data_IF_131679056679
#
_entry.id   IF_131679056679
#
_cell.length_a   1.000
_cell.length_b   1.000
_cell.length_c   1.000
_cell.angle_alpha   90.00
_cell.angle_beta   90.00
_cell.angle_gamma   90.00
#
_symmetry.space_group_name_H-M   'P 1'
#
loop_
_entity.id
_entity.type
_entity.pdbx_description
1 polymer ?
#
# COMPACT_ATOMS: atom_id res chain seq x y z
N UNK A 1 80.05 50.97 -28.26
CA UNK A 1 80.82 49.65 -28.43
C UNK A 1 80.72 48.73 -27.39
N UNK A 2 80.21 47.74 -27.63
CA UNK A 2 80.32 46.64 -27.05
C UNK A 2 78.96 45.67 -27.19
N UNK A 3 79.42 44.69 -27.92
CA UNK A 3 78.17 43.67 -28.51
C UNK A 3 77.52 42.94 -27.64
N UNK A 4 76.25 42.39 -27.26
CA UNK A 4 75.60 41.72 -26.53
C UNK A 4 74.82 40.60 -27.28
N UNK A 5 75.29 39.15 -27.56
CA UNK A 5 74.96 37.96 -27.93
C UNK A 5 74.00 37.97 -28.00
N UNK A 6 72.83 37.29 -29.17
CA UNK A 6 71.97 36.60 -29.18
C UNK A 6 71.70 35.28 -29.05
N UNK A 7 70.71 34.71 -27.90
CA UNK A 7 70.51 33.28 -27.76
C UNK A 7 69.30 33.09 -28.61
N UNK A 8 69.70 32.37 -29.42
CA UNK A 8 67.98 31.91 -29.95
C UNK A 8 67.53 30.60 -29.51
N UNK A 9 66.14 31.10 -28.82
CA UNK A 9 65.26 30.05 -28.35
C UNK A 9 64.55 29.83 -29.40
N UNK A 10 64.85 28.33 -29.60
CA UNK A 10 63.45 27.01 -30.45
C UNK A 10 62.41 26.96 -29.36
N UNK A 11 61.07 26.50 -30.44
CA UNK A 11 59.65 26.71 -29.69
C UNK A 11 59.76 25.45 -29.45
N UNK A 12 59.16 25.24 -28.25
CA UNK A 12 58.72 24.29 -27.68
C UNK A 12 57.12 23.84 -28.77
N UNK A 13 56.74 22.55 -29.04
CA UNK A 13 55.77 22.05 -29.77
C UNK A 13 54.55 21.59 -28.33
N UNK A 14 53.34 22.58 -28.42
CA UNK A 14 52.65 22.15 -27.85
C UNK A 14 51.26 20.83 -28.43
N UNK A 15 51.76 19.59 -27.78
CA UNK A 15 51.00 18.40 -28.72
C UNK A 15 49.28 18.85 -27.40
N UNK A 16 48.50 18.90 -28.08
CA UNK A 16 47.18 18.71 -27.62
C UNK A 16 46.75 17.94 -27.49
N UNK A 17 46.37 17.16 -26.53
CA UNK A 17 45.58 15.85 -25.98
C UNK A 17 44.40 15.85 -26.38
N UNK A 18 44.12 15.38 -27.58
CA UNK A 18 42.45 15.26 -28.09
C UNK A 18 42.10 13.92 -26.66
N UNK A 19 41.45 14.50 -25.97
CA UNK A 19 40.52 13.83 -25.10
C UNK A 19 39.28 12.45 -25.97
N UNK A 20 39.76 11.30 -26.26
CA UNK A 20 38.37 10.24 -26.98
C UNK A 20 37.60 10.67 -25.80
N UNK A 21 36.44 11.66 -26.70
CA UNK A 21 35.47 11.54 -25.75
C UNK A 21 34.60 10.24 -25.63
N UNK A 22 34.40 9.54 -24.63
CA UNK A 22 33.69 8.75 -24.22
C UNK A 22 32.09 8.45 -24.84
N UNK A 23 32.18 7.18 -25.71
CA UNK A 23 31.10 6.70 -26.69
C UNK A 23 29.48 7.46 -26.05
N UNK A 24 28.42 8.70 -26.38
CA UNK A 24 27.13 8.52 -25.45
C UNK A 24 26.25 7.23 -25.84
N UNK A 25 25.97 6.29 -24.67
CA UNK A 25 25.72 5.25 -24.61
C UNK A 25 23.98 5.83 -25.25
N UNK A 26 23.81 6.86 -24.84
CA UNK A 26 21.82 7.63 -24.75
C UNK A 26 21.86 8.05 -26.05
N UNK A 27 22.98 8.36 -27.09
CA UNK A 27 22.85 8.69 -28.54
C UNK A 27 22.22 7.79 -29.57
N UNK A 28 22.66 6.42 -29.07
CA UNK A 28 22.22 5.10 -29.61
C UNK A 28 20.54 5.24 -29.84
N UNK A 29 19.64 6.00 -28.75
CA UNK A 29 18.52 5.64 -29.14
C UNK A 29 17.42 7.16 -28.65
N UNK A 30 18.27 8.22 -28.68
CA UNK A 30 17.70 9.38 -28.99
C UNK A 30 16.47 9.77 -29.93
N UNK A 31 15.74 9.90 -29.70
CA UNK A 31 14.08 10.22 -30.53
C UNK A 31 13.45 8.99 -30.39
N UNK A 32 13.82 7.51 -30.05
CA UNK A 32 13.24 6.74 -30.18
C UNK A 32 12.01 6.15 -29.09
N UNK A 33 11.13 6.09 -28.96
CA UNK A 33 9.70 5.67 -28.24
C UNK A 33 9.82 4.55 -26.95
N UNK A 34 11.01 3.56 -27.55
CA UNK A 34 11.16 2.58 -26.62
C UNK A 34 12.45 2.59 -26.44
N UNK A 35 13.37 1.77 -25.82
CA UNK A 35 14.41 1.39 -25.71
C UNK A 35 14.53 -0.33 -24.57
N UNK A 36 15.26 -0.92 -25.19
CA UNK A 36 16.02 -1.95 -24.31
C UNK A 36 16.05 -1.75 -22.96
N UNK A 37 15.97 -2.27 -21.88
CA UNK A 37 16.48 -1.84 -20.05
C UNK A 37 17.71 -2.04 -19.77
N UNK A 38 18.81 -2.46 -20.64
CA UNK A 38 19.90 -2.36 -20.73
C UNK A 38 20.63 -1.93 -21.14
N UNK A 39 20.18 -0.90 -22.54
CA UNK A 39 20.56 0.33 -23.02
C UNK A 39 20.12 1.47 -22.36
N UNK A 40 19.36 1.92 -21.83
CA UNK A 40 18.50 2.69 -20.71
C UNK A 40 19.52 3.04 -19.63
N UNK A 41 19.77 1.34 -19.24
CA UNK A 41 20.24 1.46 -17.65
C UNK A 41 22.00 1.53 -17.78
N UNK A 42 22.70 1.51 -19.38
CA UNK A 42 23.92 2.24 -19.58
C UNK A 42 24.12 2.94 -19.95
N UNK A 43 22.54 4.22 -20.64
CA UNK A 43 22.77 5.24 -20.85
C UNK A 43 22.80 6.30 -19.52
N UNK A 44 22.25 6.03 -18.08
CA UNK A 44 21.88 5.88 -16.88
C UNK A 44 22.77 6.22 -16.27
N UNK A 45 23.93 4.86 -16.34
CA UNK A 45 25.32 4.87 -15.49
C UNK A 45 26.08 5.77 -16.24
N UNK A 46 26.10 6.45 -17.55
CA UNK A 46 27.20 7.36 -17.88
C UNK A 46 27.26 8.83 -17.41
N UNK A 47 25.90 8.74 -17.02
CA UNK A 47 26.29 10.28 -16.28
C UNK A 47 27.18 10.06 -14.62
N UNK A 48 27.87 10.99 -14.94
CA UNK A 48 29.18 11.31 -13.65
C UNK A 48 28.18 11.12 -12.63
N UNK A 49 28.45 10.83 -11.02
CA UNK A 49 28.21 11.24 -9.83
C UNK A 49 28.05 12.44 -9.49
N UNK A 50 26.61 13.31 -9.23
CA UNK A 50 26.55 14.65 -9.38
C UNK A 50 26.92 14.78 -7.41
N UNK A 51 27.78 15.66 -6.99
CA UNK A 51 27.48 15.69 -5.55
C UNK A 51 26.50 17.05 -4.94
N UNK A 52 25.87 18.16 -5.62
CA UNK A 52 25.20 18.69 -6.23
C UNK A 52 23.82 18.44 -6.03
N UNK A 53 23.91 16.90 -6.81
CA UNK A 53 21.81 16.42 -7.53
C UNK A 53 21.96 15.39 -5.78
N UNK A 54 23.41 14.78 -5.58
CA UNK A 54 22.93 14.20 -4.44
C UNK A 54 22.55 15.40 -2.98
N UNK A 55 23.15 15.98 -2.69
CA UNK A 55 22.66 17.00 -2.10
C UNK A 55 21.37 17.42 -1.68
N UNK A 56 20.66 17.45 -2.87
CA UNK A 56 19.38 18.24 -3.28
C UNK A 56 18.40 16.64 -3.16
N UNK A 57 19.14 15.47 -3.47
CA UNK A 57 17.97 14.18 -3.34
C UNK A 57 18.23 13.68 -2.23
N UNK A 58 19.15 13.35 -1.52
CA UNK A 58 19.07 13.10 0.10
C UNK A 58 18.85 14.13 0.88
N UNK A 59 17.52 13.56 1.53
CA UNK A 59 16.82 14.64 2.56
C UNK A 59 17.36 15.27 3.63
N UNK A 60 18.94 14.45 4.18
CA UNK A 60 19.30 14.86 5.38
C UNK A 60 21.18 15.15 4.98
N UNK A 61 21.66 16.13 4.84
CA UNK A 61 22.97 16.27 4.47
C UNK A 61 24.07 16.28 5.26
N UNK A 62 25.46 15.83 4.87
CA UNK A 62 26.52 15.06 5.66
C UNK A 62 27.69 15.21 5.64
N UNK A 63 28.77 15.79 6.18
CA UNK A 63 30.08 15.59 5.90
C UNK A 63 31.15 14.94 6.18
N UNK A 64 30.35 13.55 6.56
CA UNK A 64 31.46 12.68 7.10
C UNK A 64 30.70 11.21 7.61
N UNK A 65 31.36 10.26 7.66
CA UNK A 65 30.88 9.23 8.07
C UNK A 65 29.88 8.91 9.47
N UNK A 66 30.25 9.50 10.61
CA UNK A 66 29.98 9.63 11.69
C UNK A 66 28.64 10.73 11.66
N UNK A 67 28.45 11.35 11.10
CA UNK A 67 27.47 12.18 10.18
C UNK A 67 26.49 11.94 9.58
N UNK A 68 27.12 10.95 8.67
CA UNK A 68 26.14 10.31 7.70
C UNK A 68 25.40 9.12 8.61
N UNK A 69 25.72 8.57 9.87
CA UNK A 69 25.36 7.74 10.66
C UNK A 69 24.18 8.46 11.66
N UNK A 70 25.02 8.86 11.92
CA UNK A 70 23.97 9.96 13.22
C UNK A 70 23.03 10.58 12.67
N UNK A 71 22.81 11.06 10.99
CA UNK A 71 21.69 11.81 10.76
C UNK A 71 20.95 10.78 9.95
N UNK A 72 21.29 10.14 9.32
CA UNK A 72 20.53 8.76 8.25
C UNK A 72 20.69 7.41 8.81
N UNK A 73 21.03 7.15 9.76
CA UNK A 73 21.27 5.17 10.01
C UNK A 73 20.71 5.23 11.26
N UNK A 74 21.10 6.38 12.24
CA UNK A 74 20.74 5.69 13.53
C UNK A 74 19.14 6.26 14.65
N UNK A 75 18.60 5.33 14.96
CA UNK A 75 17.31 4.95 15.51
C UNK A 75 16.96 6.13 15.81
N UNK A 76 15.56 6.97 15.87
CA UNK A 76 15.67 8.05 15.81
C UNK A 76 14.06 8.27 16.89
N UNK A 77 13.28 8.97 17.02
CA UNK A 77 11.91 8.95 17.86
C UNK A 77 10.84 8.68 16.55
N UNK A 78 10.81 8.20 15.71
CA UNK A 78 9.71 7.38 14.79
C UNK A 78 10.44 6.28 14.73
N UNK A 79 11.46 5.60 15.30
CA UNK A 79 11.87 4.42 14.73
C UNK A 79 11.63 3.38 15.91
N UNK A 80 11.23 3.79 16.94
CA UNK A 80 10.72 2.77 18.20
C UNK A 80 9.28 3.00 18.85
N UNK A 81 8.36 2.40 19.26
CA UNK A 81 7.48 2.32 19.72
C UNK A 81 7.75 3.18 21.41
N UNK A 82 6.42 3.50 21.80
CA UNK A 82 6.67 4.00 22.95
C UNK A 82 5.16 3.14 23.67
N UNK A 83 5.32 3.49 25.21
CA UNK A 83 4.15 2.81 26.30
C UNK A 83 3.27 3.91 25.69
N UNK A 84 1.80 3.53 25.07
CA UNK A 84 0.78 4.40 24.78
C UNK A 84 0.03 4.72 25.72
N UNK A 85 -0.01 3.84 27.13
CA UNK A 85 -0.63 4.21 28.16
C UNK A 85 -0.10 4.86 29.18
N UNK A 86 1.15 5.51 29.34
CA UNK A 86 1.66 6.40 30.45
C UNK A 86 1.84 7.50 30.01
N UNK A 87 1.20 7.59 28.07
CA UNK A 87 1.67 9.24 27.55
C UNK A 87 0.70 9.99 27.17
N UNK A 88 -0.10 10.69 28.20
CA UNK A 88 -1.14 11.89 28.29
C UNK A 88 -1.61 12.74 26.99
N UNK A 89 -0.35 12.71 26.11
CA UNK A 89 -0.32 12.94 24.60
C UNK A 89 -0.31 11.73 23.40
N UNK A 90 -1.17 10.57 23.84
CA UNK A 90 -0.64 9.45 23.05
C UNK A 90 -1.95 9.93 22.00
N UNK A 91 -2.76 10.67 21.68
CA UNK A 91 -4.21 11.20 20.91
C UNK A 91 -3.16 11.76 19.86
N UNK A 92 -1.95 12.75 20.94
CA UNK A 92 -1.53 13.81 19.66
C UNK A 92 -0.38 12.88 19.42
N UNK A 93 0.54 11.63 19.29
CA UNK A 93 1.52 11.18 19.06
C UNK A 93 0.93 10.33 17.87
N UNK A 94 -0.07 9.73 17.99
CA UNK A 94 -0.76 8.91 17.20
C UNK A 94 -1.51 9.48 16.06
N UNK A 95 -1.79 10.87 16.22
CA UNK A 95 -2.05 11.77 15.20
C UNK A 95 -0.83 12.02 13.97
N UNK A 96 -0.07 11.98 14.63
CA UNK A 96 1.49 12.65 13.76
C UNK A 96 1.94 11.24 13.12
N UNK A 97 1.69 10.24 13.59
CA UNK A 97 1.98 8.97 13.04
C UNK A 97 1.20 8.63 11.68
N UNK A 98 -0.02 9.09 12.35
CA UNK A 98 -1.39 8.59 11.78
C UNK A 98 -2.31 9.39 10.79
N UNK A 99 -2.57 9.10 9.40
CA UNK A 99 -3.48 9.90 8.94
C UNK A 99 -4.64 9.88 9.33
N UNK A 100 -5.01 8.56 10.05
CA UNK A 100 -6.47 7.79 10.91
C UNK A 100 -7.21 9.05 11.00
N UNK A 101 -8.25 9.57 10.03
CA UNK A 101 -9.33 9.84 10.47
C UNK A 101 -10.54 9.10 10.67
N UNK A 102 -10.62 8.06 11.33
CA UNK A 102 -11.56 7.30 11.38
C UNK A 102 -12.17 7.97 12.81
N UNK A 103 -14.00 7.84 12.45
CA UNK A 103 -15.15 8.67 12.85
C UNK A 103 -15.11 8.03 14.70
N UNK A 104 -14.01 7.29 15.09
CA UNK A 104 -14.45 6.59 16.31
C UNK A 104 -13.35 6.63 17.19
N UNK A 105 -11.87 7.22 16.28
CA UNK A 105 -10.63 6.94 16.75
C UNK A 105 -10.18 5.29 17.02
N UNK A 106 -10.58 4.53 16.72
CA UNK A 106 -10.15 3.41 16.66
C UNK A 106 -9.07 2.65 15.03
N UNK A 107 -7.71 1.80 16.08
CA UNK A 107 -7.26 1.54 15.36
C UNK A 107 -7.74 0.82 14.12
N UNK A 108 -7.39 0.96 13.10
CA UNK A 108 -7.97 0.14 11.90
C UNK A 108 -7.24 -0.68 11.35
N UNK A 109 -6.72 -2.03 10.59
CA UNK A 109 -6.14 -2.70 10.45
C UNK A 109 -5.88 -2.31 8.54
N UNK A 110 -4.62 -2.45 8.47
CA UNK A 110 -4.23 -1.86 6.97
C UNK A 110 -3.20 -3.10 6.85
N UNK A 111 -3.26 -3.26 5.38
CA UNK A 111 -2.99 -4.40 4.26
C UNK A 111 -1.78 -3.69 3.02
N UNK A 112 -0.91 -2.76 3.40
CA UNK A 112 -0.08 -2.47 2.70
C UNK A 112 1.31 -3.23 2.73
N UNK A 113 1.58 -3.03 1.01
CA UNK A 113 2.72 -4.11 0.82
C UNK A 113 4.03 -2.96 0.58
N UNK A 114 3.44 -1.48 0.26
CA UNK A 114 4.56 -0.39 0.19
C UNK A 114 3.76 1.15 0.42
N UNK A 115 4.92 1.35 1.16
CA UNK A 115 4.05 2.66 1.86
C UNK A 115 4.05 3.66 0.42
N UNK A 116 3.22 4.07 -0.35
CA UNK A 116 3.33 4.87 -1.23
C UNK A 116 2.71 6.02 -1.10
N UNK A 117 2.82 6.74 0.04
CA UNK A 117 2.13 7.84 1.08
C UNK A 117 3.07 8.98 -0.08
N UNK A 118 4.01 8.66 0.00
CA UNK A 118 5.37 9.48 0.01
C UNK A 118 5.77 9.10 -1.49
N UNK A 119 5.17 8.41 -2.28
CA UNK A 119 5.21 8.29 -4.38
C UNK A 119 4.13 9.54 -4.34
N UNK A 120 4.23 10.33 -4.02
CA UNK A 120 3.53 11.61 -4.93
C UNK A 120 4.14 10.86 -6.47
N UNK A 121 2.64 10.38 -7.19
CA UNK A 121 3.32 10.04 -8.68
C UNK A 121 3.61 10.92 -9.24
N UNK A 122 4.88 11.11 -9.74
CA UNK A 122 5.32 12.43 -10.83
C UNK A 122 3.78 12.28 -11.83
N UNK A 123 3.02 13.05 -11.60
CA UNK A 123 1.82 13.11 -12.55
C UNK A 123 2.83 13.17 -13.79
N UNK A 124 2.27 12.14 -14.79
CA UNK A 124 2.74 11.39 -16.18
C UNK A 124 2.44 12.61 -16.94
N UNK A 125 2.92 12.95 -17.61
CA UNK A 125 3.31 14.11 -18.27
C UNK A 125 2.43 13.72 -19.49
N UNK A 126 1.78 14.57 -19.94
CA UNK A 126 0.53 14.85 -21.02
C UNK A 126 1.89 14.13 -22.15
N UNK A 127 1.28 13.06 -22.75
CA UNK A 127 0.08 12.33 -23.31
C UNK A 127 -0.65 11.53 -22.32
N UNK A 128 0.64 11.20 -21.08
CA UNK A 128 -0.06 9.79 -20.61
C UNK A 128 -0.91 9.93 -19.37
N UNK A 129 -1.60 10.98 -19.22
CA UNK A 129 -2.58 10.88 -18.24
C UNK A 129 -4.25 10.72 -19.42
N UNK A 130 -5.08 10.36 -18.58
CA UNK A 130 -6.67 9.91 -19.64
C UNK A 130 -7.07 11.80 -19.82
N UNK A 131 -7.87 11.81 -21.33
CA UNK A 131 -8.49 12.42 -21.83
C UNK A 131 -9.25 12.75 -21.23
N UNK A 132 -10.22 12.20 -20.87
CA UNK A 132 -11.61 11.84 -20.47
C UNK A 132 -11.23 13.00 -19.05
N UNK A 133 -12.77 13.93 -19.18
CA UNK A 133 -13.21 14.92 -18.03
C UNK A 133 -13.22 13.79 -16.59
N UNK A 134 -12.51 14.21 -15.63
CA UNK A 134 -12.72 13.11 -14.23
C UNK A 134 -14.47 13.60 -13.89
N UNK A 135 -14.57 12.56 -13.33
CA UNK A 135 -16.07 12.20 -12.06
C UNK A 135 -16.14 12.90 -11.01
N UNK A 136 -16.94 13.24 -10.06
CA UNK A 136 -17.13 13.73 -9.21
C UNK A 136 -16.43 12.64 -8.25
N UNK A 137 -15.98 13.38 -7.33
CA UNK A 137 -15.08 12.05 -5.84
C UNK A 137 -13.66 11.51 -6.73
N UNK A 138 -12.75 12.18 -8.00
CA UNK A 138 -11.82 11.80 -8.42
C UNK A 138 -10.66 12.54 -7.77
N UNK A 139 -10.41 12.40 -6.68
CA UNK A 139 -9.08 12.48 -5.82
C UNK A 139 -7.96 11.51 -5.96
N UNK A 140 -7.06 12.04 -5.15
CA UNK A 140 -5.52 11.44 -5.28
C UNK A 140 -5.55 9.57 -5.39
N UNK A 141 -6.31 9.32 -4.10
CA UNK A 141 -6.58 7.49 -4.62
C UNK A 141 -7.63 7.43 -4.90
N UNK A 142 -8.45 7.60 -6.22
CA UNK A 142 -9.38 7.07 -6.68
C UNK A 142 -9.85 8.14 -7.53
N UNK A 143 -9.59 7.72 -8.81
CA UNK A 143 -9.98 8.14 -10.54
C UNK A 143 -10.94 8.11 -10.84
N UNK A 144 -11.86 8.70 -11.87
CA UNK A 144 -12.73 7.58 -11.92
C UNK A 144 -13.54 8.61 -13.73
N UNK A 145 -13.78 7.68 -14.71
CA UNK A 145 -14.01 8.19 -15.46
C UNK A 145 -15.27 7.49 -15.85
N UNK A 146 -16.24 8.18 -16.91
CA UNK A 146 -17.28 7.72 -18.00
C UNK A 146 -16.19 7.76 -19.41
N UNK A 147 -16.54 6.33 -20.17
CA UNK A 147 -15.57 6.21 -21.24
C UNK A 147 -16.66 6.52 -22.56
N UNK A 148 -15.87 6.82 -23.84
CA UNK A 148 -17.19 6.98 -24.92
C UNK A 148 -18.34 6.37 -25.56
N UNK A 149 -18.31 5.42 -24.98
CA UNK A 149 -19.95 4.54 -24.92
C UNK A 149 -20.28 4.98 -24.47
N UNK A 150 -20.39 5.82 -23.11
CA UNK A 150 -21.19 6.14 -22.36
C UNK A 150 -21.84 5.35 -21.45
N UNK A 151 -21.27 3.92 -21.87
CA UNK A 151 -22.45 2.50 -21.14
C UNK A 151 -21.27 2.66 -19.95
N UNK A 152 -20.44 3.16 -19.92
CA UNK A 152 -19.33 1.90 -18.63
C UNK A 152 -18.47 3.35 -17.89
N UNK A 153 -18.58 3.07 -16.39
CA UNK A 153 -17.62 4.24 -15.67
C UNK A 153 -16.47 3.31 -15.17
N UNK A 154 -15.66 3.94 -15.38
CA UNK A 154 -14.62 3.46 -14.93
C UNK A 154 -14.20 4.07 -13.16
N UNK A 155 -13.93 3.18 -12.44
CA UNK A 155 -12.81 3.64 -11.21
C UNK A 155 -11.63 2.92 -10.94
N UNK A 156 -10.75 3.59 -10.96
CA UNK A 156 -9.66 3.57 -11.05
C UNK A 156 -8.74 3.73 -9.37
N UNK A 157 -8.59 2.80 -8.45
CA UNK A 157 -8.39 2.60 -7.38
C UNK A 157 -6.97 2.26 -6.91
N UNK A 158 -6.31 3.67 -6.84
CA UNK A 158 -4.96 3.11 -6.87
C UNK A 158 -3.93 2.95 -5.64
N UNK A 159 -4.71 3.22 -4.59
CA UNK A 159 -5.06 2.96 -3.34
C UNK A 159 -6.16 2.57 -1.92
N UNK A 160 -5.83 1.75 -0.66
CA UNK A 160 -7.16 2.09 0.36
C UNK A 160 -6.14 2.80 1.41
N UNK A 161 -5.08 3.60 0.99
CA UNK A 161 -4.68 4.57 2.22
C UNK A 161 -5.34 5.89 1.90
N UNK A 162 -4.73 6.83 2.59
CA UNK A 162 -4.93 8.16 2.91
C UNK A 162 -6.26 8.33 3.92
N UNK A 163 -7.19 9.39 3.56
CA UNK A 163 -8.03 9.83 4.19
C UNK A 163 -8.97 8.49 4.47
N UNK A 164 -9.36 8.19 5.37
CA UNK A 164 -10.39 7.08 5.39
C UNK A 164 -11.95 7.36 5.20
N UNK A 165 -12.12 8.56 5.26
CA UNK A 165 -13.21 9.43 5.23
C UNK A 165 -13.81 9.76 3.91
N UNK A 166 -12.88 11.04 2.89
CA UNK A 166 -12.49 11.14 1.57
C UNK A 166 -12.71 9.99 0.91
N UNK A 167 -12.26 8.77 0.85
CA UNK A 167 -12.19 7.75 0.44
C UNK A 167 -13.66 7.34 0.21
N UNK A 168 -14.24 7.40 1.58
CA UNK A 168 -15.81 6.91 1.26
C UNK A 168 -16.60 7.70 0.46
N UNK A 169 -16.39 9.04 0.42
CA UNK A 169 -17.78 9.81 0.14
C UNK A 169 -17.02 10.20 -1.22
N UNK A 170 -15.50 10.08 -1.65
CA UNK A 170 -14.99 10.09 -3.37
C UNK A 170 -15.66 8.62 -3.93
N UNK A 171 -15.57 7.70 -3.42
CA UNK A 171 -16.34 6.27 -3.86
C UNK A 171 -18.10 6.57 -4.37
N UNK A 172 -18.55 6.83 -3.68
CA UNK A 172 -19.89 6.65 -3.09
C UNK A 172 -20.47 8.53 -4.35
N UNK A 173 -19.40 9.30 -4.13
CA UNK A 173 -20.01 10.54 -5.05
C UNK A 173 -19.66 10.21 -6.75
N UNK A 174 -18.39 8.86 -7.14
CA UNK A 174 -18.49 8.76 -8.44
C UNK A 174 -19.68 7.95 -8.78
N UNK A 175 -19.94 6.87 -7.98
CA UNK A 175 -21.31 5.83 -8.28
C UNK A 175 -22.27 6.33 -8.60
N UNK A 176 -22.36 7.83 -7.44
CA UNK A 176 -23.69 8.63 -7.87
C UNK A 176 -23.57 9.72 -9.50
N UNK A 177 -22.62 9.80 -9.55
CA UNK A 177 -22.30 10.82 -11.10
C UNK A 177 -22.44 9.34 -12.53
N UNK A 178 -21.66 8.08 -12.15
CA UNK A 178 -22.15 7.15 -12.90
C UNK A 178 -23.76 6.94 -12.67
N UNK A 179 -24.44 7.06 -12.13
CA UNK A 179 -26.13 6.38 -12.39
C UNK A 179 -26.67 7.73 -13.01
N UNK A 180 -26.63 8.77 -12.34
CA UNK A 180 -26.92 10.29 -13.34
C UNK A 180 -27.30 10.56 -14.11
N UNK A 181 -25.62 9.46 -14.94
CA UNK A 181 -24.95 9.68 -16.31
C UNK A 181 -25.64 8.70 -16.89
N UNK A 182 -26.47 7.66 -16.59
CA UNK A 182 -26.93 6.59 -17.14
C UNK A 182 -26.16 5.49 -17.31
N UNK A 183 -24.96 5.68 -16.77
CA UNK A 183 -23.68 4.57 -16.49
C UNK A 183 -24.45 3.19 -16.27
N UNK A 184 -24.55 1.97 -16.73
CA UNK A 184 -24.88 0.94 -16.69
C UNK A 184 -23.95 -0.34 -16.74
N UNK A 185 -22.24 -0.17 -16.80
CA UNK A 185 -21.48 -1.11 -16.96
C UNK A 185 -20.46 -0.30 -15.92
N UNK A 186 -19.34 -1.09 -15.01
CA UNK A 186 -18.65 -0.56 -14.21
C UNK A 186 -17.09 -1.95 -14.41
N UNK A 187 -16.20 -0.68 -14.67
CA UNK A 187 -14.72 -1.32 -14.21
C UNK A 187 -14.26 -0.52 -13.51
N UNK A 188 -13.52 -1.44 -12.17
CA UNK A 188 -12.87 -1.47 -10.81
C UNK A 188 -10.93 -1.75 -11.38
N UNK A 189 -10.75 -0.87 -12.13
CA UNK A 189 -9.27 -1.37 -12.18
C UNK A 189 -8.32 -0.99 -10.51
N UNK A 190 -7.62 -2.15 -10.53
CA UNK A 190 -6.67 -2.72 -9.38
C UNK A 190 -5.22 -2.41 -9.73
N UNK A 191 -5.02 -2.13 -10.70
CA UNK A 191 -3.13 -2.12 -10.97
C UNK A 191 -2.45 -1.29 -10.60
N UNK A 192 -1.24 -1.61 -9.89
CA UNK A 192 -0.62 -0.92 -9.04
C UNK A 192 -1.32 -0.55 -7.38
N UNK A 193 -2.28 -0.99 -7.35
CA UNK A 193 -2.47 -0.84 -5.72
C UNK A 193 -2.00 -1.75 -4.94
N UNK A 194 -1.30 -1.38 -4.13
CA UNK A 194 -0.21 -1.19 -3.24
C UNK A 194 -1.05 -1.82 -2.12
N UNK A 195 -2.66 -1.93 -1.57
CA UNK A 195 -2.98 -2.29 -0.44
C UNK A 195 -3.43 -0.96 -0.11
N UNK A 196 -3.65 -0.88 1.83
CA UNK A 196 -4.32 0.13 2.05
C UNK A 196 -5.35 -0.15 3.61
N UNK A 197 -6.09 0.55 4.31
CA UNK A 197 -6.92 0.13 4.77
C UNK A 197 -7.91 -0.84 4.59
N UNK A 198 -8.26 -2.58 5.67
CA UNK A 198 -8.91 -3.03 4.91
C UNK A 198 -10.35 -2.99 5.22
N UNK A 199 -10.92 -2.30 6.07
CA UNK A 199 -12.13 -1.47 5.91
C UNK A 199 -12.60 -0.61 4.72
N UNK A 200 -11.14 -0.04 3.91
CA UNK A 200 -11.88 0.57 2.72
C UNK A 200 -12.33 -0.45 1.89
N UNK A 201 -11.82 -1.70 1.62
CA UNK A 201 -11.48 -1.97 0.66
C UNK A 201 -13.26 -3.14 0.82
N UNK A 202 -12.90 -3.28 2.63
CA UNK A 202 -14.56 -4.34 2.89
C UNK A 202 -15.76 -2.94 2.31
N UNK A 203 -15.59 -1.53 2.58
CA UNK A 203 -16.76 -0.28 2.39
C UNK A 203 -16.82 -0.66 0.82
N UNK A 204 -16.25 -0.39 -0.01
CA UNK A 204 -16.10 -0.73 -1.69
C UNK A 204 -16.60 -1.92 -2.12
N UNK A 205 -16.40 -2.82 -1.45
CA UNK A 205 -17.17 -4.42 -1.55
C UNK A 205 -18.57 -3.88 -1.39
N UNK A 206 -19.20 -3.46 0.35
CA UNK A 206 -20.62 -3.38 0.32
C UNK A 206 -21.30 -2.28 -0.51
N UNK A 207 -20.64 -1.16 -0.90
CA UNK A 207 -21.00 -0.11 -1.89
C UNK A 207 -21.16 -0.97 -3.14
N UNK A 208 -20.97 -1.61 -3.60
CA UNK A 208 -20.60 -2.42 -5.21
C UNK A 208 -21.86 -3.62 -4.57
N UNK A 209 -21.78 -4.44 -3.86
CA UNK A 209 -22.52 -5.60 -4.08
C UNK A 209 -23.98 -5.34 -3.48
N UNK A 210 -23.86 -4.09 -2.58
CA UNK A 210 -24.92 -3.99 -1.65
C UNK A 210 -25.07 -4.79 -0.12
N UNK A 211 -26.19 -4.27 0.71
CA UNK A 211 -25.47 -5.20 1.93
C UNK A 211 -26.63 -6.42 1.92
N UNK A 212 -27.33 -6.44 1.11
CA UNK A 212 -28.58 -7.58 1.03
C UNK A 212 -27.58 -8.93 0.37
N UNK A 213 -26.47 -8.84 -0.09
CA UNK A 213 -26.05 -9.53 -0.56
C UNK A 213 -24.68 -10.46 -0.32
N UNK A 214 -24.04 -9.71 1.15
CA UNK A 214 -23.39 -10.67 2.02
C UNK A 214 -23.60 -11.55 2.85
N UNK A 215 -24.96 -12.68 2.29
CA UNK A 215 -25.04 -13.79 2.35
C UNK A 215 -25.19 -13.35 4.55
N UNK A 216 -25.43 -14.68 4.63
CA UNK A 216 -25.76 -15.16 6.55
C UNK A 216 -24.79 -14.36 7.81
N UNK A 217 -23.44 -14.00 7.02
CA UNK A 217 -22.95 -13.36 8.15
C UNK A 217 -22.72 -11.95 8.46
N UNK A 218 -23.15 -11.41 6.97
CA UNK A 218 -23.91 -10.04 7.04
C UNK A 218 -22.27 -9.47 7.01
N UNK A 219 -21.34 -9.98 6.36
CA UNK A 219 -19.66 -8.97 7.13
C UNK A 219 -19.03 -9.53 5.01
N UNK A 220 -18.67 -8.45 4.46
CA UNK A 220 -17.89 -8.35 3.66
C UNK A 220 -16.45 -9.22 3.31
N UNK A 221 -15.86 -9.07 4.60
CA UNK A 221 -14.48 -9.40 5.08
C UNK A 221 -14.12 -10.94 5.17
N UNK A 222 -12.67 -10.88 5.54
CA UNK A 222 -12.60 -12.62 5.54
C UNK A 222 -12.46 -12.50 6.88
N UNK A 223 -13.03 -13.62 7.04
CA UNK A 223 -12.71 -14.88 8.17
C UNK A 223 -10.84 -14.35 8.70
N UNK A 224 -10.33 -13.68 9.73
CA UNK A 224 -9.39 -13.85 9.93
C UNK A 224 -9.16 -14.29 11.72
N UNK A 225 -7.85 -14.39 11.80
CA UNK A 225 -6.77 -15.37 13.00
C UNK A 225 -5.84 -14.56 13.09
N UNK A 226 -5.49 -14.21 14.68
CA UNK A 226 -4.19 -13.49 14.57
C UNK A 226 -3.39 -14.48 15.10
N UNK A 227 -1.74 -14.35 14.95
CA UNK A 227 -1.00 -15.29 15.97
C UNK A 227 -1.03 -15.62 17.28
N UNK A 228 -1.13 -16.93 17.64
CA UNK A 228 -1.50 -16.63 19.26
C UNK A 228 0.16 -17.38 19.72
N UNK A 229 1.00 -16.52 19.38
CA UNK A 229 2.69 -17.12 20.36
C UNK A 229 2.41 -16.91 21.69
N UNK A 230 3.45 -17.31 22.04
CA UNK A 230 3.26 -17.09 23.86
C UNK A 230 3.49 -15.33 23.97
N UNK A 231 4.18 -14.60 23.62
CA UNK A 231 3.98 -12.97 23.49
C UNK A 231 2.97 -12.50 23.28
N UNK A 232 2.36 -13.02 22.34
CA UNK A 232 0.90 -12.58 21.47
C UNK A 232 -0.14 -12.66 23.17
N UNK A 233 -0.02 -14.04 23.08
CA UNK A 233 -1.23 -14.04 24.51
C UNK A 233 -0.53 -13.08 25.47
N UNK A 234 0.67 -12.97 26.02
CA UNK A 234 1.04 -12.39 27.36
C UNK A 234 0.45 -10.68 26.54
N UNK A 235 0.68 -10.25 25.68
CA UNK A 235 -0.03 -8.97 25.05
C UNK A 235 -1.59 -8.55 25.09
N UNK A 236 -2.45 -9.43 24.85
CA UNK A 236 -3.20 -9.69 24.81
C UNK A 236 -3.85 -9.84 26.06
N UNK A 237 -3.98 -10.66 27.09
CA UNK A 237 -3.92 -11.16 28.39
C UNK A 237 -3.90 -9.46 29.26
N UNK A 238 -2.29 -9.16 28.93
CA UNK A 238 -2.31 -7.80 29.42
C UNK A 238 -2.89 -6.63 29.07
N UNK A 239 -3.78 -6.34 27.69
CA UNK A 239 -4.49 -5.56 27.59
C UNK A 239 -5.97 -5.69 27.92
N UNK A 240 -6.24 -7.39 28.38
CA UNK A 240 -8.15 -7.40 29.14
C UNK A 240 -7.30 -6.70 30.44
N UNK A 241 -6.69 -7.30 30.77
CA UNK A 241 -6.34 -7.32 32.55
C UNK A 241 -6.10 -5.87 32.49
N UNK A 242 -5.92 -5.21 31.89
CA UNK A 242 -5.66 -2.90 31.61
C UNK A 242 -6.91 -2.42 31.10
N UNK A 243 -8.10 -3.39 30.98
CA UNK A 243 -8.93 -2.97 29.80
C UNK A 243 -8.94 -2.16 28.66
N UNK A 244 -7.81 -1.77 28.25
CA UNK A 244 -8.02 -1.54 27.17
C UNK A 244 -8.64 -2.21 25.66
N UNK A 245 -8.57 -1.20 24.84
CA UNK A 245 -9.82 -1.44 24.01
C UNK A 245 -9.24 -0.59 22.14
N UNK A 246 -10.04 -0.90 21.70
CA UNK A 246 -9.47 -0.62 19.77
C UNK A 246 -9.00 1.19 19.39
N UNK A 247 -9.50 1.64 20.36
CA UNK A 247 -9.06 2.78 20.59
C UNK A 247 -7.46 3.35 20.75
N UNK A 248 -6.98 2.31 21.47
CA UNK A 248 -5.25 2.64 22.05
C UNK A 248 -4.75 1.20 21.89
N UNK A 249 -5.02 0.16 21.36
CA UNK A 249 -4.45 -0.86 20.79
C UNK A 249 -4.84 -1.97 19.56
N UNK A 250 -4.18 -2.03 18.52
CA UNK A 250 -4.73 -3.40 17.70
C UNK A 250 -5.55 -4.52 18.17
N UNK A 251 -5.06 -4.71 19.53
CA UNK A 251 -5.31 -6.50 19.64
C UNK A 251 -6.18 -6.30 20.17
N UNK A 252 -6.80 -5.20 20.94
CA UNK A 252 -8.29 -5.20 21.97
C UNK A 252 -9.12 -5.80 21.04
N UNK A 253 -10.11 -6.79 21.64
CA UNK A 253 -11.09 -7.77 21.15
C UNK A 253 -12.05 -7.40 20.99
N UNK A 254 -12.72 -5.44 21.07
CA UNK A 254 -13.46 -5.07 20.80
C UNK A 254 -13.07 -4.54 19.11
N UNK A 255 -12.07 -4.45 18.63
CA UNK A 255 -11.82 -4.47 17.31
C UNK A 255 -12.21 -5.20 15.87
N UNK A 256 -12.88 -6.61 16.79
CA UNK A 256 -12.92 -7.67 16.07
C UNK A 256 -14.41 -8.07 16.60
N UNK A 257 -15.21 -8.77 15.60
CA UNK A 257 -16.29 -9.56 16.25
C UNK A 257 -16.28 -11.02 15.29
N UNK A 258 -17.12 -11.82 16.48
CA UNK A 258 -17.41 -13.70 16.23
C UNK A 258 -17.54 -13.71 14.43
N UNK A 259 -18.09 -14.75 14.39
CA UNK A 259 -18.47 -15.25 13.26
C UNK A 259 -19.78 -14.91 12.79
N UNK A 260 -20.58 -14.78 14.04
CA UNK A 260 -22.09 -14.15 13.82
C UNK A 260 -21.72 -12.75 13.64
N UNK A 261 -21.20 -12.09 13.54
CA UNK A 261 -20.81 -10.37 13.35
C UNK A 261 -21.33 -9.64 14.76
N UNK A 262 -21.05 -10.50 15.81
CA UNK A 262 -21.24 -9.62 17.27
C UNK A 262 -19.60 -9.89 17.63
N UNK A 263 -19.95 -7.88 18.30
CA UNK A 263 -18.74 -7.39 18.32
C UNK A 263 -17.98 -8.03 19.63
N UNK A 264 -17.19 -8.22 20.04
CA UNK A 264 -16.41 -8.89 20.96
C UNK A 264 -16.14 -8.75 22.06
N UNK A 265 -16.43 -9.12 23.55
CA UNK A 265 -16.54 -7.85 24.34
C UNK A 265 -14.83 -7.75 24.60
N UNK A 266 -14.65 -6.00 25.45
CA UNK A 266 -13.48 -5.89 25.91
C UNK A 266 -12.60 -6.80 26.99
N UNK A 267 -13.48 -7.75 27.36
CA UNK A 267 -12.59 -8.52 28.30
C UNK A 267 -12.31 -10.11 27.47
N UNK A 268 -13.15 -10.37 26.35
CA UNK A 268 -12.96 -11.49 26.15
C UNK A 268 -11.32 -12.25 25.17
N UNK A 269 -10.79 -12.82 25.73
CA UNK A 269 -9.49 -13.42 24.91
C UNK A 269 -9.73 -14.34 23.78
N UNK A 270 -9.63 -13.73 22.83
CA UNK A 270 -9.90 -14.92 21.28
C UNK A 270 -8.63 -15.67 21.37
N UNK A 271 -7.39 -15.61 21.93
CA UNK A 271 -6.60 -16.64 21.56
C UNK A 271 -6.35 -17.73 22.51
N UNK A 272 -7.30 -18.08 23.66
CA UNK A 272 -8.15 -19.00 24.35
C UNK A 272 -9.11 -19.88 24.36
N UNK A 273 -9.18 -20.93 23.75
CA UNK A 273 -8.43 -21.44 23.25
C UNK A 273 -7.33 -21.31 22.24
N UNK A 274 -6.27 -21.34 22.25
CA UNK A 274 -5.56 -21.30 20.78
C UNK A 274 -5.48 -22.33 19.96
N UNK A 275 -5.93 -22.25 18.41
CA UNK A 275 -6.32 -23.07 17.23
C UNK A 275 -4.88 -23.26 16.67
N UNK A 276 -4.75 -24.74 16.70
CA UNK A 276 -3.43 -24.94 15.57
C UNK A 276 -3.76 -25.05 14.25
N UNK A 277 -3.08 -24.57 13.39
CA UNK A 277 -3.22 -24.50 11.95
C UNK A 277 -1.62 -25.61 11.68
N UNK A 278 -1.69 -25.63 10.53
CA UNK A 278 -0.76 -26.40 9.52
C UNK A 278 -0.68 -26.45 8.16
N UNK A 279 0.59 -25.76 8.49
CA UNK A 279 1.48 -25.18 6.62
C UNK A 279 2.23 -25.61 6.30
N UNK A 280 2.04 -26.55 5.43
CA UNK A 280 3.78 -26.86 4.82
C UNK A 280 4.29 -27.50 5.91
N UNK A 281 4.08 -28.97 6.28
CA UNK A 281 4.58 -29.40 7.42
C UNK A 281 4.82 -28.38 8.41
N UNK A 282 4.61 -27.38 8.69
CA UNK A 282 4.78 -26.57 10.25
C UNK A 282 3.75 -26.07 11.05
N UNK A 283 3.63 -26.69 12.28
CA UNK A 283 2.64 -26.14 13.19
C UNK A 283 2.56 -24.82 13.96
N UNK A 284 2.21 -23.77 13.68
CA UNK A 284 1.86 -22.59 14.59
C UNK A 284 0.49 -22.67 15.19
N UNK A 285 -0.08 -21.91 16.51
CA UNK A 285 -1.05 -21.81 17.05
C UNK A 285 -1.50 -20.40 16.38
N UNK A 286 -3.06 -20.03 16.06
CA UNK A 286 -3.50 -18.54 16.17
C UNK A 286 -4.37 -18.97 17.20
N UNK A 287 -5.44 -17.71 17.08
CA UNK A 287 -6.38 -17.48 17.90
C UNK A 287 -7.64 -18.16 17.18
N UNK A 288 -9.13 -18.48 17.46
CA UNK A 288 -10.31 -18.58 17.03
C UNK A 288 -9.94 -17.64 15.80
N UNK A 289 -11.29 -18.05 15.00
CA UNK A 289 -11.48 -16.77 14.15
C UNK A 289 -12.57 -15.69 14.27
N UNK A 290 -12.34 -14.55 13.20
CA UNK A 290 -13.31 -13.52 13.80
C UNK A 290 -13.50 -12.80 12.63
N UNK A 291 -14.26 -11.82 12.27
CA UNK A 291 -14.18 -10.70 11.49
C UNK A 291 -13.75 -9.28 12.40
N UNK A 292 -13.83 -8.34 11.02
CA UNK A 292 -13.39 -7.03 11.43
C UNK A 292 -14.65 -6.15 11.74
N UNK A 293 -14.39 -5.38 12.60
CA UNK A 293 -15.63 -4.56 12.68
C UNK A 293 -15.89 -2.93 11.64
N UNK A 294 -15.34 -3.42 10.52
CA UNK A 294 -15.37 -2.24 9.98
C UNK A 294 -16.51 -1.25 9.38
N UNK A 295 -17.76 -1.74 9.36
CA UNK A 295 -19.09 -1.10 9.09
C UNK A 295 -19.18 0.18 10.26
N UNK A 296 -19.05 0.36 11.74
CA UNK A 296 -19.03 0.88 13.23
C UNK A 296 -17.73 2.07 12.82
N UNK A 297 -17.36 2.21 11.36
CA UNK A 297 -16.06 3.09 11.49
C UNK A 297 -17.14 3.67 9.86
N UNK A 298 -17.68 3.26 8.99
CA UNK A 298 -17.90 3.95 7.96
C UNK A 298 -18.77 5.55 8.13
N UNK A 299 -18.82 6.39 7.24
CA UNK A 299 -19.42 7.57 7.07
C UNK A 299 -20.64 7.74 6.35
N UNK A 300 -20.28 7.08 4.80
CA UNK A 300 -21.10 6.16 4.14
C UNK A 300 -21.58 5.21 4.22
N UNK A 301 -23.02 5.32 4.06
CA UNK A 301 -23.80 3.85 4.54
C UNK A 301 -23.77 2.94 3.58
N UNK A 302 -23.50 2.09 2.72
CA UNK A 302 -24.02 1.41 1.76
C UNK A 302 -25.47 0.87 2.06
N UNK A 303 -25.96 1.05 0.50
CA UNK A 303 -27.20 0.59 0.13
C UNK A 303 -27.34 -0.77 0.28
N UNK A 304 -28.71 -1.41 0.51
CA UNK A 304 -29.48 -2.94 0.71
C UNK A 304 -28.86 -3.63 -0.89
N UNK A 305 -29.51 -2.70 -2.10
CA UNK A 305 -29.50 -3.31 -3.29
C UNK A 305 -27.92 -2.70 -4.19
N UNK A 306 -27.40 -3.59 -4.98
CA UNK A 306 -25.94 -2.87 -5.69
C UNK A 306 -26.68 -1.96 -6.30
N UNK A 307 -25.56 -0.67 -6.48
CA UNK A 307 -26.04 0.76 -7.52
C UNK A 307 -25.58 -0.54 -9.16
N UNK A 308 -25.14 -1.50 -9.41
CA UNK A 308 -25.37 -1.95 -11.02
C UNK A 308 -25.70 -3.04 -10.86
N UNK A 309 -25.96 -3.68 -11.42
CA UNK A 309 -26.39 -5.11 -12.25
C UNK A 309 -24.99 -5.84 -11.94
N UNK A 310 -24.34 -6.96 -10.87
CA UNK A 310 -22.96 -7.51 -10.32
C UNK A 310 -22.64 -8.05 -11.90
N UNK A 311 -23.33 -8.69 -12.54
CA UNK A 311 -22.96 -9.24 -13.66
C UNK A 311 -22.20 -8.15 -14.89
N UNK A 312 -22.29 -6.74 -14.36
CA UNK A 312 -22.16 -5.92 -15.57
C UNK A 312 -20.76 -4.95 -14.86
N UNK A 313 -20.71 -5.56 -13.95
CA UNK A 313 -19.33 -4.86 -12.73
C UNK A 313 -18.28 -6.15 -13.07
N UNK A 314 -16.66 -5.68 -13.22
CA UNK A 314 -15.63 -6.12 -13.31
C UNK A 314 -14.33 -5.58 -12.63
N UNK A 315 -13.99 -6.44 -12.02
CA UNK A 315 -12.46 -6.29 -11.27
C UNK A 315 -11.04 -6.63 -12.11
N UNK A 316 -10.38 -6.03 -12.13
CA UNK A 316 -9.34 -6.29 -13.10
C UNK A 316 -7.79 -5.53 -13.17
N UNK A 317 -6.99 -5.88 -13.43
CA UNK A 317 -5.62 -5.67 -13.44
C UNK A 317 -5.10 -5.94 -14.97
N UNK A 318 -4.16 -4.69 -15.09
CA UNK A 318 -3.61 -4.17 -16.24
C UNK A 318 -1.75 -4.52 -16.16
N UNK A 319 -1.10 -5.46 -17.02
CA UNK A 319 0.05 -5.52 -17.04
C UNK A 319 0.39 -7.16 -16.97
N UNK A 320 1.38 -7.32 -16.21
CA UNK A 320 2.57 -8.55 -15.81
C UNK A 320 3.10 -9.14 -17.27
N UNK A 321 3.90 -10.10 -17.06
CA UNK A 321 4.49 -10.76 -18.33
C UNK A 321 3.27 -11.57 -18.96
N UNK A 322 3.23 -11.52 -20.37
CA UNK A 322 2.45 -12.26 -21.05
C UNK A 322 2.05 -13.80 -21.29
N UNK A 323 1.92 -14.67 -20.66
CA UNK A 323 1.49 -16.11 -20.65
C UNK A 323 2.07 -16.49 -19.27
N UNK A 324 2.31 -15.58 -18.40
CA UNK A 324 2.72 -15.82 -17.32
C UNK A 324 0.98 -15.45 -16.42
N UNK A 325 1.22 -16.40 -15.08
CA UNK A 325 0.49 -15.95 -14.20
C UNK A 325 0.18 -14.36 -13.02
N UNK A 326 -0.68 -14.14 -13.15
CA UNK A 326 -0.44 -12.34 -11.87
C UNK A 326 -1.51 -13.16 -10.63
N UNK A 327 -1.02 -12.70 -9.87
CA UNK A 327 -1.78 -13.11 -8.37
C UNK A 327 -1.84 -11.75 -7.25
N UNK A 328 -2.71 -12.06 -6.77
CA UNK A 328 -2.78 -10.80 -5.36
C UNK A 328 -2.16 -11.44 -4.53
N UNK A 329 -0.95 -11.47 -4.17
CA UNK A 329 0.10 -11.77 -3.32
C UNK A 329 0.50 -11.32 -2.42
N UNK A 330 0.50 -11.58 -0.88
CA UNK A 330 1.37 -11.00 0.67
C UNK A 330 -0.11 -10.71 1.16
N UNK A 331 -0.09 -10.34 1.12
CA UNK A 331 -1.12 -9.31 2.50
C UNK A 331 -2.47 -8.89 2.33
N UNK A 332 -3.13 -9.53 1.14
CA UNK A 332 -4.94 -9.80 1.50
C UNK A 332 -5.80 -9.59 2.48
N UNK A 333 -6.52 -8.94 3.38
CA UNK A 333 -7.31 -9.13 4.50
C UNK A 333 -6.37 -9.35 5.49
N UNK A 334 -5.11 -9.15 5.47
CA UNK A 334 -3.98 -9.72 6.66
C UNK A 334 -4.23 -8.02 7.39
N UNK A 335 -3.38 -8.25 8.01
CA UNK A 335 -2.34 -6.57 8.81
C UNK A 335 -1.49 -6.81 9.15
N UNK A 336 -0.45 -6.05 8.53
CA UNK A 336 1.12 -5.63 8.64
C UNK A 336 1.04 -4.39 9.55
N UNK A 337 1.82 -4.60 10.44
CA UNK A 337 2.21 -3.90 11.29
C UNK A 337 3.25 -2.97 11.02
N UNK A 338 3.56 -1.88 11.25
CA UNK A 338 4.64 -1.61 11.20
C UNK A 338 5.76 -1.85 12.63
N UNK A 339 7.04 -1.78 12.44
CA UNK A 339 7.61 -1.87 13.65
C UNK A 339 7.50 -1.26 14.97
N UNK A 340 6.95 0.03 14.16
CA UNK A 340 6.65 1.10 15.02
C UNK A 340 5.47 0.75 16.01
N UNK A 341 4.60 0.17 15.44
CA UNK A 341 3.52 -0.21 15.49
C UNK A 341 3.28 -1.23 16.61
N UNK A 342 4.53 -2.60 16.59
CA UNK A 342 4.32 -3.33 17.10
C UNK A 342 5.03 -3.53 18.33
N UNK A 343 5.95 -2.77 18.58
CA UNK A 343 6.68 -2.02 19.37
C UNK A 343 5.39 -1.07 20.23
N UNK A 344 4.98 -0.64 19.92
CA UNK A 344 3.75 0.26 20.57
C UNK A 344 3.01 -1.15 21.49
N UNK A 345 2.70 -1.40 21.05
CA UNK A 345 1.84 -2.69 21.31
C UNK A 345 2.66 -3.73 22.70
N UNK A 346 3.64 -3.73 22.46
CA UNK A 346 4.63 -4.13 23.30
C UNK A 346 4.61 -3.81 24.29
N UNK A 347 5.57 -2.43 24.29
CA UNK A 347 5.63 -0.99 25.50
C UNK A 347 4.31 -1.22 26.19
N UNK A 348 3.15 -0.84 25.38
CA UNK A 348 1.96 -0.22 26.07
C UNK A 348 1.14 -1.40 27.02
N UNK A 349 1.27 -2.51 26.60
CA UNK A 349 0.83 -4.24 27.41
C UNK A 349 1.65 -4.16 28.51
N UNK A 350 2.74 -3.52 28.81
CA UNK A 350 4.13 -3.11 30.09
C UNK A 350 4.51 -4.83 30.19
N UNK A 351 4.53 -5.50 28.66
CA UNK A 351 5.38 -7.09 28.51
C UNK A 351 7.34 -6.70 27.41
N UNK A 352 7.66 -5.70 27.55
CA UNK A 352 8.67 -5.41 26.81
C UNK A 352 10.28 -5.47 27.53
N UNK A 353 9.86 -5.84 28.92
CA UNK A 353 11.05 -6.75 29.88
C UNK A 353 10.98 -8.32 29.43
N UNK A 354 10.05 -8.99 28.82
CA UNK A 354 9.99 -10.27 28.43
C UNK A 354 10.78 -10.73 27.58
N UNK A 355 11.53 -12.10 27.98
CA UNK A 355 12.57 -12.55 27.05
C UNK A 355 12.28 -12.98 25.62
N UNK A 356 10.83 -12.78 25.30
CA UNK A 356 10.50 -13.23 23.92
C UNK A 356 10.30 -11.69 23.27
N UNK A 357 9.91 -10.54 24.19
CA UNK A 357 10.11 -8.99 23.83
C UNK A 357 11.18 -8.79 22.87
N UNK A 358 11.04 -8.37 21.57
CA UNK A 358 12.68 -7.76 20.50
C UNK A 358 12.33 -6.34 21.19
N UNK A 359 14.17 -6.35 21.37
CA UNK A 359 14.60 -5.10 21.75
C UNK A 359 14.30 -4.09 21.15
N UNK A 360 14.99 -2.82 20.93
CA UNK A 360 14.38 -1.83 20.34
C UNK A 360 15.75 -1.79 19.06
N UNK A 361 15.23 -1.57 18.07
CA UNK A 361 15.95 -0.86 16.58
C UNK A 361 17.69 -0.15 16.63
N UNK A 362 18.43 -0.41 16.67
CA UNK A 362 19.30 0.26 16.65
C UNK A 362 19.64 1.50 15.81
N UNK A 363 18.92 0.96 14.43
CA UNK A 363 18.61 1.55 13.33
C UNK A 363 17.76 2.39 13.01
N UNK A 364 17.72 3.55 12.07
CA UNK A 364 16.71 3.75 11.52
C UNK A 364 16.30 2.74 10.37
N UNK A 365 15.99 1.65 10.37
CA UNK A 365 14.94 0.99 9.46
C UNK A 365 13.32 0.66 9.95
N UNK A 366 12.75 0.70 8.54
CA UNK A 366 11.41 0.19 9.15
C UNK A 366 11.24 -1.66 8.79
N UNK A 367 10.66 -2.22 9.57
CA UNK A 367 10.63 -3.54 9.52
C UNK A 367 8.88 -3.49 9.72
N UNK A 368 8.10 -4.71 8.71
CA UNK A 368 6.88 -4.75 8.49
C UNK A 368 6.39 -6.10 9.23
N UNK A 369 5.73 -5.87 10.09
CA UNK A 369 5.49 -7.68 10.96
C UNK A 369 3.55 -8.04 10.70
N UNK A 370 3.55 -9.63 9.74
CA UNK A 370 2.33 -9.78 9.25
C UNK A 370 1.53 -10.46 11.17
N UNK A 371 0.95 -9.83 11.85
CA UNK A 371 0.36 -10.21 12.74
C UNK A 371 -1.05 -10.94 12.81
N UNK A 372 -1.57 -10.57 11.91
CA UNK A 372 -3.29 -11.52 11.91
C UNK A 372 -3.38 -11.79 10.11
N UNK A 373 -3.54 -12.74 9.96
CA UNK A 373 -3.67 -13.78 8.65
C UNK A 373 -5.26 -13.80 8.42
N UNK A 374 -5.76 -13.41 7.45
CA UNK A 374 -6.69 -13.70 6.45
C UNK A 374 -6.79 -15.35 5.71
N UNK A 375 -7.97 -15.66 5.77
CA UNK A 375 -8.47 -17.07 5.87
C UNK A 375 -9.12 -16.65 3.86
N UNK A 376 -9.00 -17.66 3.10
CA UNK A 376 -9.45 -17.39 2.04
C UNK A 376 -10.79 -18.10 1.29
N UNK A 377 -11.11 -16.96 0.53
CA UNK A 377 -12.72 -17.27 -0.08
C UNK A 377 -13.15 -18.43 -0.74
N UNK A 378 -11.82 -18.77 -1.58
CA UNK A 378 -11.91 -20.56 -2.33
C UNK A 378 -11.51 -21.64 -1.45
N UNK A 379 -10.71 -20.98 -0.62
CA UNK A 379 -10.11 -22.66 0.39
C UNK A 379 -10.28 -22.14 1.53
N UNK A 380 -11.22 -22.12 2.47
CA UNK A 380 -11.52 -21.39 4.04
C UNK A 380 -10.82 -22.59 4.87
N UNK A 381 -10.04 -23.53 4.31
CA UNK A 381 -9.09 -24.25 5.10
C UNK A 381 -7.90 -23.78 5.07
N UNK A 382 -7.11 -22.74 3.88
CA UNK A 382 -6.01 -22.26 4.09
C UNK A 382 -6.22 -20.79 4.52
N UNK A 383 -4.99 -20.18 5.16
CA UNK A 383 -4.94 -18.56 5.21
C UNK A 383 -4.21 -18.27 3.77
N UNK A 384 -4.85 -17.20 3.28
CA UNK A 384 -4.95 -16.93 2.54
C UNK A 384 -3.16 -16.43 1.96
N UNK A 385 -2.61 -16.25 2.61
CA UNK A 385 -0.97 -16.25 2.63
C UNK A 385 -0.40 -17.04 1.59
N UNK A 386 -0.96 -18.08 1.96
CA UNK A 386 -0.43 -19.93 1.05
C UNK A 386 -1.35 -19.85 -0.31
N UNK A 387 -2.31 -19.53 0.04
CA UNK A 387 -2.83 -19.60 -1.48
C UNK A 387 -3.14 -18.33 -2.42
N UNK A 388 -2.80 -19.14 -3.83
CA UNK A 388 -3.12 -18.30 -5.18
C UNK A 388 -3.99 -17.72 -5.61
N UNK A 389 -5.19 -16.72 -4.56
CA UNK A 389 -6.04 -16.15 -5.48
C UNK A 389 -5.36 -14.89 -6.55
N UNK A 390 -6.11 -15.25 -7.96
CA UNK A 390 -6.10 -14.83 -9.32
C UNK A 390 -6.91 -13.29 -9.17
N UNK A 391 -6.70 -12.51 -9.98
CA UNK A 391 -7.49 -11.79 -10.16
C UNK A 391 -8.41 -12.11 -11.06
N UNK A 392 -10.57 -11.43 -10.83
CA UNK A 392 -10.91 -11.87 -11.53
C UNK A 392 -10.61 -11.58 -13.31
N UNK A 393 -10.11 -10.56 -13.71
CA UNK A 393 -9.75 -10.73 -15.13
C UNK A 393 -8.72 -9.88 -14.98
N UNK A 394 -7.52 -10.41 -15.99
CA UNK A 394 -6.18 -9.55 -16.20
C UNK A 394 -5.99 -9.04 -18.34
N UNK A 395 -5.59 -8.22 -17.67
CA UNK A 395 -5.42 -7.99 -19.43
C UNK A 395 -3.76 -8.03 -19.56
N UNK A 396 -2.86 -8.07 -20.76
CA UNK A 396 -1.79 -7.56 -20.67
C UNK A 396 -1.29 -6.25 -21.49
N UNK A 397 -0.54 -5.40 -21.03
CA UNK A 397 -0.24 -4.71 -22.05
C UNK A 397 0.01 -4.59 -22.90
N UNK A 398 -0.63 -3.84 -24.30
CA UNK A 398 -0.11 -3.85 -25.61
C UNK A 398 0.49 -2.60 -25.85
N UNK A 399 1.09 -2.65 -27.29
CA UNK A 399 2.18 -1.32 -27.85
C UNK A 399 1.17 0.22 -27.34
N UNK A 400 -0.31 0.08 -27.77
CA UNK A 400 -1.19 0.59 -27.54
C UNK A 400 -1.83 1.22 -26.69
N UNK A 401 -1.59 0.42 -25.41
CA UNK A 401 -2.31 0.14 -24.14
C UNK A 401 -0.98 0.82 -22.72
N UNK A 402 0.08 0.58 -23.49
CA UNK A 402 1.65 0.33 -21.97
C UNK A 402 1.59 1.92 -21.32
N UNK A 403 1.01 2.82 -22.08
CA UNK A 403 1.46 4.41 -21.90
C UNK A 403 -0.24 5.17 -21.86
N UNK A 404 -0.91 4.61 -22.25
CA UNK A 404 -2.81 5.09 -22.73
C UNK A 404 -3.37 4.54 -21.73
N UNK A 405 -3.88 5.09 -20.40
CA UNK A 405 -4.45 4.05 -19.44
C UNK A 405 -6.12 3.98 -19.99
N UNK A 406 -6.44 5.03 -20.80
CA UNK A 406 -7.73 5.55 -21.44
C UNK A 406 -7.89 4.79 -22.97
N UNK A 407 -7.19 4.45 -23.84
CA UNK A 407 -7.03 2.95 -24.58
C UNK A 407 -6.84 1.38 -23.60
N UNK A 408 -6.62 1.54 -22.49
CA UNK A 408 -6.72 0.38 -21.95
C UNK A 408 -7.94 -0.02 -21.39
N UNK A 409 -9.06 1.08 -20.90
CA UNK A 409 -10.09 0.36 -20.09
C UNK A 409 -11.36 0.56 -21.68
N UNK A 410 -11.08 1.05 -22.46
CA UNK A 410 -11.81 1.28 -24.27
C UNK A 410 -11.70 -0.38 -24.33
N UNK A 411 -10.32 -0.76 -24.45
CA UNK A 411 -10.19 -2.36 -25.04
C UNK A 411 -10.65 -3.38 -23.78
N UNK A 412 -10.68 -2.95 -22.47
CA UNK A 412 -11.43 -3.82 -21.44
C UNK A 412 -12.60 -4.14 -21.75
N UNK A 413 -13.12 -2.58 -21.86
CA UNK A 413 -14.76 -2.58 -22.11
C UNK A 413 -15.26 -3.65 -23.07
N UNK A 414 -14.21 -3.47 -24.33
CA UNK A 414 -14.97 -4.07 -25.54
C UNK A 414 -15.05 -5.95 -25.57
N UNK A 415 -14.01 -6.36 -24.77
CA UNK A 415 -13.50 -7.73 -24.11
C UNK A 415 -14.56 -8.50 -23.01
N UNK A 416 -15.21 -7.28 -22.52
CA UNK A 416 -15.93 -7.60 -20.92
C UNK A 416 -17.68 -7.54 -21.23
N UNK A 417 -18.19 -6.43 -21.99
CA UNK A 417 -19.44 -6.37 -22.42
C UNK A 417 -19.84 -5.87 -23.76
N UNK A 418 -18.96 -6.25 -24.69
CA UNK A 418 -19.70 -6.60 -26.28
C UNK A 418 -19.43 -8.09 -26.59
#
# INVERSE_FOLDING_TARGET
>A
MRASRLRAIAPAALASALLTRAADPCAQFAGQNFVPPAQALACLKSFPFNETLRQNVLNNPFTDKASFWKVNCAANSETNGIDLNTNGNATNFLRGRSTQVSRTNKKLARASIIDLSHSNSVELPEPYLPTLPPVNGSTDYIKSYILPSKKTGVMFVGSFEGNFIDFQVDAQAAINQFKESGVTQLIIDLTNNGGGFVCLGQFLHELLSGTAKLGNAGNPGFQSTNRASPLAQKILAANIAMGFNSSLTFYAPDNYADLNNVVMPVDHNYNNPSVPIHINGVTDQTSQRFFDTCAANYVVQPTEQPPFDLKNVAIEIFGGKPGEQLQYKGMAGNQVLEWVDLDDEIKTAGVKDDPLAPPDLLVNANMRHNWRTAWSFFNEEVPIAYESELPQLRFPYTNATYNNPQNLWIFAESQLFE
#
